data_IF_758243214143
#
_entry.id   IF_758243214143
#
_cell.length_a   1.000
_cell.length_b   1.000
_cell.length_c   1.000
_cell.angle_alpha   90.00
_cell.angle_beta   90.00
_cell.angle_gamma   90.00
#
_symmetry.space_group_name_H-M   'P 1'
#
loop_
_entity.id
_entity.type
_entity.pdbx_description
1 polymer ?
#
# COMPACT_ATOMS: atom_id res chain seq x y z
N UNK A 1 15.07 8.63 -30.07
CA UNK A 1 13.78 7.97 -28.95
C UNK A 1 13.23 9.69 -28.28
N UNK A 2 11.94 9.41 -28.58
CA UNK A 2 10.84 10.58 -28.40
C UNK A 2 9.71 10.25 -27.89
N UNK A 3 10.00 9.15 -26.67
CA UNK A 3 9.06 8.15 -26.68
C UNK A 3 8.56 7.85 -24.99
N UNK A 4 9.26 9.24 -24.37
CA UNK A 4 8.96 9.06 -22.57
C UNK A 4 8.66 10.82 -21.83
N UNK A 5 7.78 11.47 -23.00
CA UNK A 5 7.67 13.13 -23.04
C UNK A 5 6.43 13.62 -22.25
N UNK A 6 5.29 12.79 -22.60
CA UNK A 6 3.64 13.27 -22.80
C UNK A 6 3.20 12.18 -21.36
N UNK A 7 3.87 11.73 -20.67
CA UNK A 7 3.10 11.24 -19.29
C UNK A 7 3.73 11.85 -18.12
N UNK A 8 3.02 11.77 -16.85
CA UNK A 8 1.32 12.44 -17.13
C UNK A 8 0.67 13.12 -18.46
N UNK A 9 -0.04 13.28 -18.89
CA UNK A 9 -0.72 14.37 -19.84
C UNK A 9 -0.76 15.86 -19.26
N UNK A 10 -0.62 16.65 -19.38
CA UNK A 10 -0.58 18.17 -18.43
C UNK A 10 -2.03 18.33 -17.98
N UNK A 11 -2.71 17.79 -18.39
CA UNK A 11 -4.06 17.71 -17.62
C UNK A 11 -3.92 16.95 -16.22
N UNK A 12 -3.31 15.91 -16.50
CA UNK A 12 -3.10 14.61 -15.18
C UNK A 12 -2.14 15.92 -14.30
N UNK A 13 -1.17 15.94 -15.10
CA UNK A 13 -0.15 17.16 -13.61
C UNK A 13 -0.54 17.82 -12.97
N UNK A 14 -1.50 19.04 -13.84
CA UNK A 14 -2.19 20.22 -13.19
C UNK A 14 -3.53 19.58 -12.24
N UNK A 15 -4.06 18.30 -12.28
CA UNK A 15 -4.74 18.03 -11.60
C UNK A 15 -4.57 17.35 -10.08
N UNK A 16 -3.44 17.09 -10.51
CA UNK A 16 -2.10 16.64 -9.63
C UNK A 16 -1.73 17.59 -8.42
N UNK A 17 -1.16 18.71 -9.42
CA UNK A 17 -0.89 19.68 -8.48
C UNK A 17 -1.89 20.70 -7.26
N UNK A 18 -3.14 20.44 -8.39
CA UNK A 18 -4.21 21.14 -7.48
C UNK A 18 -4.66 19.98 -6.33
N UNK A 19 -4.33 19.08 -6.36
CA UNK A 19 -4.89 18.07 -5.05
C UNK A 19 -3.60 18.12 -4.26
N UNK A 20 -2.47 18.13 -4.50
CA UNK A 20 -1.15 18.58 -3.63
C UNK A 20 -1.59 19.72 -2.74
N UNK A 21 -2.16 21.05 -3.45
CA UNK A 21 -2.13 22.24 -3.08
C UNK A 21 -3.46 21.85 -2.27
N UNK A 22 -4.73 21.65 -1.90
CA UNK A 22 -5.71 21.00 -1.36
C UNK A 22 -5.58 19.97 -0.28
N UNK A 23 -4.22 19.33 -0.42
CA UNK A 23 -3.70 18.60 1.23
C UNK A 23 -2.94 19.21 1.42
N UNK A 24 -2.80 20.53 1.45
CA UNK A 24 -1.43 21.28 2.06
C UNK A 24 -2.67 22.83 2.75
N UNK A 25 -3.52 22.99 2.26
CA UNK A 25 -4.67 24.01 2.45
C UNK A 25 -5.17 23.15 3.50
N UNK A 26 -5.81 21.59 3.69
CA UNK A 26 -6.45 20.98 4.17
C UNK A 26 -5.57 20.64 5.77
N UNK A 27 -4.07 20.35 4.97
CA UNK A 27 -3.43 20.48 6.92
C UNK A 27 -3.34 21.41 7.53
N UNK A 28 -3.05 22.68 6.47
CA UNK A 28 -2.64 23.59 7.08
C UNK A 28 -4.07 24.35 8.48
N UNK A 29 -5.07 23.66 8.13
CA UNK A 29 -6.27 23.99 8.63
C UNK A 29 -6.59 23.08 9.86
N UNK A 30 -6.06 24.15 11.35
CA UNK A 30 -6.30 23.01 12.57
C UNK A 30 -7.52 22.91 13.42
N UNK A 31 -8.63 23.06 12.44
CA UNK A 31 -9.78 23.50 12.81
C UNK A 31 -10.89 22.15 13.02
N UNK A 32 -9.81 20.90 12.45
CA UNK A 32 -10.51 19.70 12.02
C UNK A 32 -10.01 18.57 13.07
N UNK A 33 -11.40 17.71 13.06
CA UNK A 33 -10.99 16.44 13.93
C UNK A 33 -9.79 15.51 13.34
N UNK A 34 -8.69 15.16 14.19
CA UNK A 34 -7.17 14.62 13.51
C UNK A 34 -8.13 12.95 13.64
N UNK A 35 -7.74 12.12 12.66
CA UNK A 35 -8.09 10.80 12.56
C UNK A 35 -7.05 10.24 14.06
N UNK A 36 -7.66 9.93 14.50
CA UNK A 36 -7.78 9.27 15.74
C UNK A 36 -6.67 8.04 15.54
N UNK A 37 -5.30 7.97 15.43
CA UNK A 37 -4.18 6.72 15.38
C UNK A 37 -4.56 5.82 16.56
N UNK A 38 -5.50 4.97 16.77
CA UNK A 38 -5.24 3.90 17.91
C UNK A 38 -4.62 3.54 17.48
N UNK A 39 -3.55 2.70 18.60
CA UNK A 39 -3.14 1.24 18.77
C UNK A 39 -3.85 -0.09 18.49
N UNK A 40 -3.99 -0.19 17.73
CA UNK A 40 -4.89 -1.88 18.13
C UNK A 40 -4.04 -3.04 17.68
N UNK A 41 -2.51 -2.91 18.39
CA UNK A 41 -1.59 -3.92 18.38
C UNK A 41 -2.28 -5.12 19.32
N UNK A 42 -2.86 -4.84 20.69
CA UNK A 42 -2.96 -5.52 21.81
C UNK A 42 -4.39 -6.37 20.93
N UNK A 43 -4.95 -5.79 20.90
CA UNK A 43 -6.30 -6.60 19.65
C UNK A 43 -5.53 -7.83 18.93
N UNK A 44 -5.15 -7.30 18.00
CA UNK A 44 -4.69 -8.37 17.09
C UNK A 44 -3.92 -9.23 18.04
N UNK A 45 -2.72 -8.91 18.96
CA UNK A 45 -1.83 -9.93 19.59
C UNK A 45 -2.83 -11.27 20.11
N UNK A 46 -3.93 -10.58 20.92
CA UNK A 46 -5.12 -11.30 21.67
C UNK A 46 -5.30 -12.44 20.51
N UNK A 47 -5.83 -11.94 19.51
CA UNK A 47 -6.29 -12.88 18.72
C UNK A 47 -5.48 -13.65 17.57
N UNK A 48 -3.83 -13.70 17.63
CA UNK A 48 -3.00 -14.10 16.74
C UNK A 48 -3.07 -15.03 17.12
N UNK A 49 -2.81 -16.55 16.25
CA UNK A 49 -2.99 -17.73 16.08
C UNK A 49 -1.06 -18.29 16.68
N UNK A 50 -1.30 -19.40 17.67
CA UNK A 50 -0.26 -19.58 18.33
C UNK A 50 0.64 -19.89 17.18
N UNK A 51 1.74 -19.62 17.42
CA UNK A 51 2.95 -20.52 16.61
C UNK A 51 3.12 -22.06 16.19
N UNK A 52 2.11 -22.86 17.46
CA UNK A 52 1.74 -24.22 17.07
C UNK A 52 0.58 -24.64 16.37
N UNK A 53 0.07 -23.61 15.73
CA UNK A 53 -1.24 -23.80 14.89
C UNK A 53 -0.85 -24.25 13.74
N UNK A 54 -1.29 -25.12 13.08
CA UNK A 54 -0.94 -25.70 12.07
C UNK A 54 -1.15 -25.23 10.45
N UNK A 55 -0.57 -24.30 10.63
CA UNK A 55 -0.21 -23.51 8.45
C UNK A 55 -0.03 -24.70 7.69
N UNK A 56 -0.86 -24.49 6.79
CA UNK A 56 -0.49 -24.79 5.30
C UNK A 56 0.90 -25.43 5.12
N UNK A 57 1.42 -26.48 5.11
CA UNK A 57 2.68 -26.96 4.29
C UNK A 57 2.60 -27.79 3.32
N UNK A 58 2.92 -27.38 2.06
CA UNK A 58 3.07 -28.23 0.86
C UNK A 58 3.47 -29.80 1.39
N UNK A 59 2.70 -30.73 0.81
CA UNK A 59 3.50 -31.75 0.89
C UNK A 59 4.57 -32.31 0.64
N UNK A 60 5.53 -32.95 1.17
CA UNK A 60 7.00 -33.72 0.83
C UNK A 60 6.23 -34.17 -0.72
N UNK A 61 7.60 -34.21 -1.70
CA UNK A 61 7.44 -33.81 -2.74
C UNK A 61 6.35 -33.30 -3.84
N UNK A 62 5.59 -31.59 -3.25
CA UNK A 62 4.98 -31.02 -4.29
C UNK A 62 6.44 -30.12 -5.05
N UNK A 63 6.26 -30.63 -6.21
CA UNK A 63 6.91 -30.30 -7.18
C UNK A 63 6.42 -28.63 -7.44
N UNK A 64 7.31 -27.60 -6.76
CA UNK A 64 7.19 -26.00 -7.40
C UNK A 64 7.64 -26.03 -9.05
N UNK A 65 7.03 -25.47 -9.83
CA UNK A 65 7.70 -24.73 -11.36
C UNK A 65 8.26 -23.32 -10.99
N UNK A 66 9.48 -23.55 -11.17
CA UNK A 66 9.89 -21.91 -11.01
C UNK A 66 9.39 -20.99 -12.77
N UNK A 67 8.65 -20.16 -12.45
CA UNK A 67 8.76 -19.98 -14.26
C UNK A 67 9.75 -19.05 -14.12
N UNK A 68 10.86 -19.34 -14.36
CA UNK A 68 12.21 -18.60 -14.81
C UNK A 68 12.23 -17.69 -16.30
N UNK A 69 11.26 -16.34 -16.12
CA UNK A 69 10.86 -15.45 -17.14
C UNK A 69 12.02 -15.03 -17.64
N UNK A 70 13.21 -16.10 -18.86
CA UNK A 70 14.08 -15.28 -19.24
C UNK A 70 14.19 -13.65 -19.91
N UNK A 71 14.82 -12.99 -19.56
CA UNK A 71 14.90 -11.28 -19.32
C UNK A 71 16.03 -11.04 -20.37
#
# INVERSE_FOLDING_TARGET
MRGDQKWPPAEVKKAMQENEEQIRSRNETKNRPLKIHKDYSNFFAQHSLRDTYPGYKAPPGTQFFEINYQR
#
